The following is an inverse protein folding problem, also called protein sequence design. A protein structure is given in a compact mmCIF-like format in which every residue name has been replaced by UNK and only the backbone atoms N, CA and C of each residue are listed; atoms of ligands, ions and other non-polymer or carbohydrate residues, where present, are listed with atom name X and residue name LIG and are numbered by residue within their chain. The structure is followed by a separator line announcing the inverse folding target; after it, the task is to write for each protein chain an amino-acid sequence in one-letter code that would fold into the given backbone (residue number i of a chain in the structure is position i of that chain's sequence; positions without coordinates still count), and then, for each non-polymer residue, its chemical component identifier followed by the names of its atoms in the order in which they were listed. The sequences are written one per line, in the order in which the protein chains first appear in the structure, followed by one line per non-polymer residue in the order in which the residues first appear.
data_IF_751586262544
#
_entry.id   IF_751586262544
#
_cell.length_a   1.000
_cell.length_b   1.000
_cell.length_c   1.000
_cell.angle_alpha   90.00
_cell.angle_beta   90.00
_cell.angle_gamma   90.00
#
_symmetry.space_group_name_H-M   'P 1'
#
loop_
_entity.id
_entity.type
_entity.pdbx_description
1 polymer ?
#
# COMPACT_ATOMS: atom_id res chain seq x y z
N UNK A 1 60.90 -28.44 0.37
CA UNK A 1 59.27 -28.07 1.02
C UNK A 1 59.42 -27.16 2.23
N UNK A 2 58.72 -25.91 1.89
CA UNK A 2 58.87 -25.16 3.07
C UNK A 2 57.61 -24.62 2.55
N UNK A 3 56.14 -24.80 3.29
CA UNK A 3 54.97 -24.63 2.73
C UNK A 3 54.13 -23.74 3.68
N UNK A 4 54.89 -23.40 4.66
CA UNK A 4 54.68 -22.50 5.72
C UNK A 4 55.10 -21.54 6.20
N UNK A 5 55.10 -20.67 5.14
CA UNK A 5 54.91 -19.10 5.19
C UNK A 5 53.67 -18.05 4.63
N UNK A 6 52.65 -18.15 6.23
CA UNK A 6 51.62 -17.85 6.30
C UNK A 6 52.20 -16.25 6.05
N UNK A 7 51.48 -15.48 4.93
CA UNK A 7 52.01 -14.27 4.28
C UNK A 7 51.30 -13.31 4.83
N UNK A 8 52.03 -12.66 5.90
CA UNK A 8 51.25 -11.52 6.89
C UNK A 8 50.58 -10.74 6.26
N UNK A 9 50.51 -10.51 5.12
CA UNK A 9 49.57 -9.73 3.82
C UNK A 9 48.72 -10.50 3.89
N UNK A 10 48.30 -11.53 3.84
CA UNK A 10 47.40 -11.94 4.27
C UNK A 10 46.32 -12.13 5.74
N UNK A 11 46.81 -11.86 6.73
CA UNK A 11 45.97 -11.75 8.21
C UNK A 11 45.59 -10.63 8.06
N UNK A 12 46.07 -9.53 7.21
CA UNK A 12 45.96 -8.32 7.68
C UNK A 12 44.64 -7.94 6.91
N UNK A 13 44.52 -8.78 5.40
CA UNK A 13 43.34 -8.69 4.28
C UNK A 13 42.17 -9.55 5.15
N UNK A 14 42.55 -10.29 5.94
CA UNK A 14 41.02 -10.87 6.67
C UNK A 14 40.82 -10.37 8.10
N UNK A 15 41.83 -9.29 8.52
CA UNK A 15 40.89 -8.55 9.67
C UNK A 15 39.96 -7.67 9.08
N UNK A 16 40.59 -6.70 8.08
CA UNK A 16 40.16 -5.87 7.32
C UNK A 16 38.59 -6.16 6.79
N UNK A 17 38.13 -7.38 6.09
CA UNK A 17 37.40 -8.43 5.54
C UNK A 17 36.29 -8.59 7.10
N UNK A 18 36.76 -8.41 8.28
CA UNK A 18 36.04 -8.98 9.22
C UNK A 18 35.96 -7.88 9.96
N UNK A 19 36.32 -6.57 9.86
CA UNK A 19 35.82 -5.08 10.28
C UNK A 19 34.67 -4.84 9.55
N UNK A 20 35.06 -5.42 8.02
CA UNK A 20 33.56 -4.97 7.22
C UNK A 20 32.35 -6.09 7.19
N UNK A 21 32.65 -6.97 7.63
CA UNK A 21 31.95 -8.16 7.94
C UNK A 21 30.73 -7.44 9.43
N UNK A 22 31.50 -6.68 10.56
CA UNK A 22 30.89 -6.44 11.69
C UNK A 22 29.64 -5.19 11.25
N UNK A 23 30.60 -4.11 10.37
CA UNK A 23 29.39 -3.14 9.83
C UNK A 23 27.89 -3.29 8.94
N UNK A 24 28.61 -4.53 8.19
CA UNK A 24 27.60 -5.11 7.60
C UNK A 24 26.20 -5.55 8.05
N UNK A 25 27.05 -5.97 8.96
CA UNK A 25 25.75 -6.73 9.99
C UNK A 25 25.14 -6.12 10.72
N UNK A 26 25.48 -4.81 10.98
CA UNK A 26 24.79 -4.18 12.20
C UNK A 26 23.81 -3.57 11.40
N UNK A 27 24.49 -3.18 10.23
CA UNK A 27 23.46 -1.72 9.09
C UNK A 27 22.28 -2.78 8.23
N UNK A 28 22.80 -4.43 7.80
CA UNK A 28 21.89 -5.17 6.79
C UNK A 28 20.32 -5.34 8.29
N UNK A 29 20.51 -5.51 9.45
CA UNK A 29 19.73 -6.01 10.90
C UNK A 29 19.28 -4.09 11.06
N UNK A 30 19.73 -3.66 11.02
CA UNK A 30 19.14 -2.15 10.78
C UNK A 30 17.85 -2.20 9.74
N UNK A 31 18.67 -2.08 8.37
CA UNK A 31 17.53 -1.94 7.14
C UNK A 31 16.52 -2.89 7.55
N UNK A 32 16.75 -4.29 7.92
CA UNK A 32 15.64 -5.17 8.15
C UNK A 32 14.32 -4.61 8.65
N UNK A 33 15.25 -3.89 10.05
CA UNK A 33 13.83 -3.75 10.86
C UNK A 33 13.15 -2.15 10.13
N UNK A 34 13.28 -1.66 9.77
CA UNK A 34 12.90 -0.56 8.68
C UNK A 34 11.75 -1.14 7.69
N UNK A 35 12.20 -1.76 7.13
CA UNK A 35 11.82 -2.51 6.22
C UNK A 35 10.29 -3.53 6.45
N UNK A 36 10.28 -4.02 7.81
CA UNK A 36 10.03 -5.04 8.19
C UNK A 36 8.76 -3.84 9.12
N UNK A 37 9.27 -2.83 9.78
CA UNK A 37 8.31 -1.96 10.14
C UNK A 37 7.44 -1.25 9.71
N UNK A 38 8.21 -0.71 7.96
CA UNK A 38 7.33 -0.47 7.11
C UNK A 38 6.12 -1.43 6.45
N UNK A 39 6.75 -2.89 6.16
CA UNK A 39 5.47 -3.51 5.83
C UNK A 39 4.28 -3.54 7.18
N UNK A 40 4.76 -3.68 8.07
CA UNK A 40 3.60 -3.98 9.13
C UNK A 40 2.81 -2.27 8.96
N UNK A 41 3.24 -1.27 8.88
CA UNK A 41 2.39 -0.05 9.29
C UNK A 41 1.85 -0.14 7.31
N UNK A 42 2.09 -0.56 6.63
CA UNK A 42 1.07 -0.99 5.43
C UNK A 42 -0.10 -1.74 5.79
N UNK A 43 0.33 -3.02 6.46
CA UNK A 43 -0.74 -3.96 6.80
C UNK A 43 -2.11 -3.12 7.55
N UNK A 44 -0.97 -2.47 8.45
CA UNK A 44 -2.24 -1.42 9.58
C UNK A 44 -2.95 -0.77 8.76
N UNK A 45 -2.42 -0.16 7.97
CA UNK A 45 -3.28 1.28 6.83
C UNK A 45 -4.30 0.22 6.04
N UNK A 46 -3.88 -0.91 5.58
CA UNK A 46 -5.04 -1.92 5.16
C UNK A 46 -5.94 -2.04 5.97
N UNK A 47 -5.80 -2.60 7.26
CA UNK A 47 -6.97 -3.49 8.57
C UNK A 47 -7.73 -2.14 8.76
N UNK A 48 -6.89 -0.69 8.71
CA UNK A 48 -7.71 0.89 8.99
C UNK A 48 -8.95 0.75 7.69
N UNK A 49 -8.87 0.29 6.80
CA UNK A 49 -9.61 0.87 5.55
C UNK A 49 -10.71 0.03 5.27
N UNK A 50 -10.42 -1.84 5.84
CA UNK A 50 -11.38 -2.87 5.81
C UNK A 50 -12.35 -3.11 6.77
N UNK A 51 -11.94 -2.38 8.32
CA UNK A 51 -12.73 -2.41 9.35
C UNK A 51 -14.30 -1.85 9.58
N UNK A 52 -15.31 -2.97 8.88
CA UNK A 52 -16.89 -2.02 8.86
C UNK A 52 -16.96 -0.49 9.56
N UNK A 53 -16.81 -0.47 10.18
CA UNK A 53 -16.99 0.81 10.93
C UNK A 53 -16.56 1.91 10.85
N UNK A 54 -15.21 1.66 10.26
CA UNK A 54 -14.18 2.64 9.94
C UNK A 54 -14.56 2.83 8.03
N UNK A 55 -15.07 1.91 7.45
CA UNK A 55 -15.38 1.94 5.93
C UNK A 55 -16.72 2.83 5.71
N UNK A 56 -17.27 2.69 6.77
CA UNK A 56 -18.73 3.74 6.17
C UNK A 56 -18.50 5.03 6.63
N UNK A 57 -17.50 5.56 7.87
CA UNK A 57 -16.62 6.58 7.79
C UNK A 57 -15.80 7.08 6.73
N UNK A 58 -15.59 6.83 6.04
CA UNK A 58 -14.41 7.07 4.67
C UNK A 58 -15.45 6.99 3.85
N UNK A 59 -16.28 6.38 3.38
CA UNK A 59 -17.85 6.70 2.59
C UNK A 59 -18.29 8.15 2.48
N UNK A 60 -18.67 8.18 3.84
CA UNK A 60 -19.37 9.34 3.69
C UNK A 60 -18.44 10.58 4.27
N UNK A 61 -17.19 10.74 4.14
CA UNK A 61 -15.95 11.74 4.01
C UNK A 61 -16.03 11.80 2.63
N UNK A 62 -16.02 10.80 2.01
CA UNK A 62 -15.40 10.71 0.31
C UNK A 62 -16.68 11.48 -0.45
N UNK A 63 -18.20 10.95 -0.14
CA UNK A 63 -19.07 11.76 -0.63
C UNK A 63 -19.45 13.04 -0.40
N UNK A 64 -18.85 13.81 0.55
CA UNK A 64 -18.98 14.88 0.42
C UNK A 64 -18.12 15.55 -0.30
N UNK A 65 -16.93 15.35 -0.78
CA UNK A 65 -15.98 15.93 -1.41
C UNK A 65 -16.09 16.15 -2.83
N UNK A 66 -17.47 15.97 -3.39
CA UNK A 66 -17.74 15.79 -4.88
C UNK A 66 -19.22 16.20 -5.09
N UNK A 67 -19.63 17.46 -3.87
CA UNK A 67 -21.27 17.68 -4.04
C UNK A 67 -20.76 19.23 -4.20
N UNK A 68 -19.37 19.83 -4.21
CA UNK A 68 -19.96 21.12 -4.85
C UNK A 68 -19.30 21.61 -5.93
N UNK A 69 -20.43 21.07 -6.61
CA UNK A 69 -20.58 22.24 -8.33
C UNK A 69 -22.07 22.59 -7.91
N UNK A 70 -22.64 24.05 -7.45
CA UNK A 70 -23.56 24.27 -8.70
C UNK A 70 -23.42 25.15 -9.93
N UNK A 71 -23.81 24.14 -10.86
CA UNK A 71 -24.05 24.50 -11.89
C UNK A 71 -25.15 24.14 -12.85
N UNK A 72 -26.32 24.51 -12.30
CA UNK A 72 -27.48 24.15 -13.39
C UNK A 72 -27.07 24.68 -15.04
N UNK A 73 -27.21 23.87 -16.04
CA UNK A 73 -27.75 23.63 -17.35
C UNK A 73 -27.43 24.99 -17.81
N UNK A 74 -27.30 24.71 -19.57
CA UNK A 74 -28.58 24.87 -20.67
C UNK A 74 -28.04 23.72 -21.24
N UNK A 75 -29.21 22.74 -21.83
CA UNK A 75 -29.64 21.97 -22.45
C UNK A 75 -29.05 23.10 -24.35
N UNK A 76 -28.46 21.91 -24.92
CA UNK A 76 -28.54 22.04 -26.57
C UNK A 76 -29.77 22.05 -26.98
N UNK A 77 -29.86 23.47 -27.22
CA UNK A 77 -30.76 24.01 -28.19
C UNK A 77 -30.92 23.32 -29.83
N UNK A 78 -31.74 22.77 -30.15
CA UNK A 78 -32.18 22.44 -31.97
C UNK A 78 -32.42 23.47 -32.73
N UNK A 79 -31.24 23.81 -33.51
CA UNK A 79 -31.58 24.58 -34.49
C UNK A 79 -32.54 23.98 -35.46
N UNK A 80 -34.04 24.47 -35.75
CA UNK A 80 -34.91 24.14 -36.40
C UNK A 80 -34.40 25.21 -38.22
N UNK A 81 -34.18 24.18 -39.08
CA UNK A 81 -33.45 25.20 -40.40
C UNK A 81 -34.90 24.76 -41.39
N UNK A 82 -35.92 25.80 -41.55
CA UNK A 82 -36.98 26.34 -42.56
C UNK A 82 -36.76 25.23 -43.66
N UNK A 83 -37.96 24.87 -43.96
CA UNK A 83 -38.63 24.07 -45.30
C UNK A 83 -39.73 23.78 -45.54
N UNK A 84 -40.65 24.67 -45.41
CA UNK A 84 -41.94 24.41 -46.48
C UNK A 84 -42.82 23.52 -47.03
N UNK A 85 -44.34 23.61 -46.44
CA UNK A 85 -45.21 23.14 -47.38
C UNK A 85 -45.68 21.68 -47.19
N UNK A 86 -47.30 21.61 -46.46
CA UNK A 86 -48.38 21.58 -47.22
C UNK A 86 -49.32 21.28 -46.04
N UNK A 87 -50.38 22.07 -46.15
CA UNK A 87 -52.35 22.19 -46.15
C UNK A 87 -52.80 20.89 -44.97
N UNK A 88 -54.04 20.96 -44.87
CA UNK A 88 -54.81 21.99 -43.80
C UNK A 88 -55.48 21.09 -42.75
N UNK A 89 -56.47 22.07 -41.63
CA UNK A 89 -57.66 21.85 -41.15
C UNK A 89 -58.01 21.03 -40.16
N UNK A 90 -58.38 21.03 -39.16
CA UNK A 90 -59.98 20.81 -38.56
C UNK A 90 -59.17 21.33 -36.86
N UNK A 91 -60.95 21.83 -36.33
CA UNK A 91 -61.06 22.65 -35.46
C UNK A 91 -60.77 21.97 -34.07
N UNK A 92 -60.45 22.50 -33.00
CA UNK A 92 -61.61 22.98 -32.11
C UNK A 92 -61.66 23.49 -30.60
N UNK A 93 -61.58 24.52 -30.26
CA UNK A 93 -61.16 25.58 -29.07
C UNK A 93 -62.22 25.17 -27.63
N UNK A 94 -62.45 25.76 -26.39
CA UNK A 94 -61.53 25.72 -25.30
C UNK A 94 -62.52 25.22 -23.98
N UNK A 95 -61.97 25.14 -23.02
CA UNK A 95 -62.52 25.60 -21.43
C UNK A 95 -61.69 25.41 -20.47
N UNK A 96 -60.61 26.16 -19.55
CA UNK A 96 -61.41 26.84 -18.13
C UNK A 96 -61.71 25.71 -17.63
N UNK A 97 -61.04 25.88 -15.94
CA UNK A 97 -60.92 26.67 -15.11
C UNK A 97 -59.85 26.43 -13.69
N UNK A 98 -59.74 27.39 -13.21
CA UNK A 98 -58.63 27.68 -12.27
C UNK A 98 -59.24 26.84 -10.65
N UNK A 99 -59.08 27.91 -9.25
CA UNK A 99 -58.27 26.81 -8.62
C UNK A 99 -58.88 26.15 -7.30
N UNK A 100 -58.82 25.89 -6.32
CA UNK A 100 -58.87 26.13 -4.66
C UNK A 100 -58.20 26.35 -3.81
N UNK A 101 -58.44 27.23 -3.17
CA UNK A 101 -57.48 28.03 -1.44
C UNK A 101 -57.75 26.98 -0.49
N UNK A 102 -57.35 26.57 0.27
CA UNK A 102 -56.83 27.29 1.88
C UNK A 102 -57.46 27.03 2.53
N UNK A 103 -57.09 26.30 3.84
CA UNK A 103 -57.19 26.47 5.23
C UNK A 103 -56.05 26.00 6.22
N UNK A 104 -55.32 26.73 6.80
CA UNK A 104 -55.30 26.97 7.97
C UNK A 104 -56.09 26.23 9.62
N UNK A 105 -54.86 25.72 10.19
CA UNK A 105 -54.08 26.12 11.10
C UNK A 105 -52.93 25.77 12.31
N UNK A 106 -51.93 25.98 12.35
CA UNK A 106 -51.48 26.46 13.80
C UNK A 106 -51.76 25.35 14.76
N UNK A 107 -50.92 24.50 15.10
CA UNK A 107 -50.52 24.54 16.83
C UNK A 107 -49.42 24.08 17.29
N UNK A 108 -49.24 24.93 18.30
CA UNK A 108 -47.90 25.42 18.80
C UNK A 108 -47.24 24.63 19.46
N UNK A 109 -45.67 24.55 19.42
CA UNK A 109 -44.81 25.09 20.55
C UNK A 109 -45.02 23.21 22.11
N UNK A 110 -44.23 22.55 21.34
CA UNK A 110 -43.26 21.65 22.47
C UNK A 110 -41.55 21.80 22.08
N UNK A 111 -41.30 22.54 22.93
CA UNK A 111 -39.82 22.59 23.24
C UNK A 111 -39.14 21.15 23.76
N UNK A 112 -37.96 20.91 23.06
CA UNK A 112 -36.85 20.70 23.71
C UNK A 112 -36.66 19.73 24.97
N UNK A 113 -35.15 19.43 25.04
CA UNK A 113 -34.08 18.59 23.69
C UNK A 113 -34.01 17.04 24.45
N UNK A 114 -33.56 16.27 23.19
CA UNK A 114 -32.78 15.24 23.25
C UNK A 114 -31.81 15.29 22.80
N UNK A 115 -31.43 15.65 22.83
CA UNK A 115 -29.17 16.20 21.96
C UNK A 115 -28.45 14.82 23.14
N UNK A 116 -28.86 13.19 22.43
CA UNK A 116 -27.84 12.71 22.58
C UNK A 116 -27.83 11.51 21.47
N UNK A 117 -27.12 12.72 20.61
CA UNK A 117 -26.57 11.97 19.19
C UNK A 117 -25.15 11.49 19.78
N UNK A 118 -25.06 10.65 20.13
CA UNK A 118 -23.48 10.00 20.02
C UNK A 118 -22.51 10.49 20.27
N UNK A 119 -22.34 11.38 20.83
CA UNK A 119 -20.43 11.72 20.98
C UNK A 119 -19.88 10.05 21.90
N UNK A 120 -19.69 9.45 21.12
CA UNK A 120 -19.18 8.20 20.78
C UNK A 120 -18.46 7.90 19.66
N UNK A 121 -16.91 8.63 19.34
CA UNK A 121 -16.57 8.36 18.38
C UNK A 121 -15.31 8.99 17.48
N UNK A 122 -15.27 10.31 18.01
CA UNK A 122 -14.00 11.22 17.46
C UNK A 122 -12.86 10.80 17.88
N UNK A 123 -12.33 9.68 17.91
CA UNK A 123 -11.48 9.11 18.23
C UNK A 123 -10.21 9.08 16.62
N UNK A 124 -10.72 9.42 15.69
CA UNK A 124 -10.13 8.94 14.21
C UNK A 124 -10.00 10.11 13.55
N UNK A 125 -10.06 11.79 13.79
CA UNK A 125 -9.49 12.43 12.55
C UNK A 125 -8.66 12.43 11.24
N UNK A 126 -8.92 10.96 10.96
CA UNK A 126 -8.34 10.61 9.97
C UNK A 126 -8.38 10.71 8.89
N UNK A 127 -8.53 12.08 8.03
CA UNK A 127 -8.77 11.84 6.29
C UNK A 127 -8.18 10.81 5.84
N UNK A 128 -8.66 10.82 4.82
CA UNK A 128 -8.54 9.17 3.87
C UNK A 128 -7.55 10.27 3.26
N UNK A 129 -7.11 11.77 2.79
CA UNK A 129 -6.02 12.65 2.77
C UNK A 129 -4.29 12.03 3.03
N UNK A 130 -4.45 12.24 4.72
CA UNK A 130 -3.53 11.87 5.50
C UNK A 130 -3.15 10.35 4.99
N UNK A 131 -4.37 9.28 5.15
CA UNK A 131 -3.75 7.83 4.93
C UNK A 131 -3.48 7.53 3.48
N UNK A 132 -3.65 7.79 2.52
CA UNK A 132 -3.30 8.43 0.97
C UNK A 132 -1.80 9.34 1.13
N UNK A 133 -1.50 9.91 1.72
CA UNK A 133 -0.04 10.30 2.15
C UNK A 133 0.84 9.01 2.72
N UNK A 134 0.42 8.62 3.53
CA UNK A 134 1.31 7.99 4.73
C UNK A 134 1.47 6.50 4.09
N UNK A 135 0.31 5.71 3.19
CA UNK A 135 0.33 4.82 2.54
C UNK A 135 1.80 5.20 1.35
N UNK A 136 1.99 6.29 0.63
CA UNK A 136 2.69 6.49 -0.82
C UNK A 136 4.25 7.05 -0.03
N UNK A 137 4.42 7.77 1.79
CA UNK A 137 5.26 7.50 1.95
C UNK A 137 6.33 6.40 2.60
N UNK A 138 4.69 5.57 2.96
CA UNK A 138 5.70 4.08 3.65
C UNK A 138 5.95 3.20 2.59
N UNK A 139 5.31 3.54 1.22
CA UNK A 139 6.17 2.87 -0.03
C UNK A 139 7.21 3.30 -0.59
N UNK A 140 7.32 4.57 -0.30
CA UNK A 140 8.88 5.66 -0.86
C UNK A 140 9.98 4.94 0.08
N UNK A 141 9.69 5.03 1.39
CA UNK A 141 10.68 4.52 2.04
C UNK A 141 11.48 2.84 2.28
N UNK A 142 9.69 1.98 1.95
CA UNK A 142 9.89 0.91 1.85
C UNK A 142 11.02 0.34 0.50
N UNK A 143 10.84 0.82 -0.45
CA UNK A 143 11.63 0.68 -1.59
C UNK A 143 12.64 0.69 -1.41
N UNK A 144 13.43 2.28 -1.14
CA UNK A 144 14.29 2.63 -0.93
C UNK A 144 15.29 1.63 0.06
N UNK A 145 14.73 1.02 1.26
CA UNK A 145 15.51 0.92 2.25
C UNK A 145 15.30 -0.73 1.91
N UNK A 146 14.24 -1.68 1.00
CA UNK A 146 14.61 -2.71 0.38
C UNK A 146 15.74 -3.10 -0.41
N UNK A 147 16.01 -1.86 -1.08
CA UNK A 147 16.87 -1.55 -2.48
C UNK A 147 18.65 -1.27 -1.42
N UNK A 148 18.40 -0.55 -0.82
CA UNK A 148 19.73 -0.81 0.10
C UNK A 148 19.97 -1.84 1.31
N UNK A 149 18.67 -2.76 1.60
CA UNK A 149 19.28 -4.10 2.07
C UNK A 149 19.49 -5.18 0.97
N UNK A 150 19.32 -5.01 0.00
CA UNK A 150 19.84 -6.06 -1.32
C UNK A 150 21.30 -6.09 -0.97
N UNK A 151 21.18 -4.48 -1.60
CA UNK A 151 22.62 -3.80 -1.62
C UNK A 151 23.64 -4.77 -0.47
N UNK A 152 23.12 -4.36 0.39
CA UNK A 152 24.14 -4.67 2.30
C UNK A 152 24.52 -5.93 1.78
N UNK A 153 23.30 -6.52 1.52
CA UNK A 153 23.27 -7.96 1.18
C UNK A 153 24.49 -8.98 -0.20
N UNK A 154 24.47 -7.85 -1.52
CA UNK A 154 25.59 -8.20 -2.31
C UNK A 154 26.79 -7.76 -1.51
N UNK A 155 27.09 -6.19 -1.03
CA UNK A 155 28.31 -6.35 -0.62
C UNK A 155 28.79 -7.35 0.41
N UNK A 156 28.13 -7.74 1.19
CA UNK A 156 27.98 -8.58 2.81
C UNK A 156 28.90 -10.37 1.90
N UNK A 157 28.48 -10.61 0.75
CA UNK A 157 28.31 -11.61 -0.22
C UNK A 157 29.59 -11.27 -1.22
N UNK A 158 29.64 -10.41 -1.19
CA UNK A 158 31.70 -10.09 -2.02
C UNK A 158 32.49 -9.69 -1.18
N UNK A 159 32.62 -9.29 -0.19
CA UNK A 159 33.27 -9.19 0.98
C UNK A 159 33.50 -10.88 1.26
N UNK A 160 32.68 -11.64 1.49
CA UNK A 160 32.51 -13.10 1.61
C UNK A 160 33.84 -13.88 1.28
N UNK A 161 33.36 -13.55 -0.30
CA UNK A 161 34.04 -14.05 -1.30
C UNK A 161 35.60 -13.93 -1.44
N UNK A 162 35.95 -12.27 -1.35
CA UNK A 162 37.21 -11.75 -1.15
C UNK A 162 37.98 -12.36 0.09
N UNK A 163 37.26 -11.87 0.98
CA UNK A 163 38.06 -12.98 2.18
C UNK A 163 37.53 -14.26 2.39
N UNK A 164 37.72 -14.68 1.54
CA UNK A 164 37.47 -16.38 1.49
C UNK A 164 36.78 -16.73 3.05
N UNK A 165 35.84 -16.19 3.03
CA UNK A 165 35.23 -16.23 4.87
C UNK A 165 33.69 -17.78 4.82
N UNK A 166 34.13 -18.50 5.82
CA UNK A 166 33.13 -19.39 5.75
C UNK A 166 31.94 -19.38 5.16
N UNK A 167 31.11 -20.10 4.74
CA UNK A 167 29.69 -20.13 4.77
C UNK A 167 28.79 -19.42 3.31
N UNK A 168 29.61 -19.42 2.40
CA UNK A 168 29.53 -18.60 1.40
C UNK A 168 27.69 -18.95 0.60
N UNK A 169 27.27 -20.37 0.89
CA UNK A 169 26.43 -20.94 0.70
C UNK A 169 24.98 -20.37 1.07
N UNK A 170 25.30 -19.81 2.57
CA UNK A 170 24.33 -19.64 3.19
C UNK A 170 24.16 -17.84 2.87
N UNK A 171 24.76 -17.16 2.92
CA UNK A 171 25.19 -15.49 2.04
C UNK A 171 24.22 -15.46 1.08
N UNK A 172 24.75 -16.35 0.23
CA UNK A 172 24.91 -16.32 -1.22
C UNK A 172 22.96 -16.46 -1.48
N UNK A 173 22.47 -17.81 -0.76
CA UNK A 173 20.96 -18.44 -0.92
C UNK A 173 19.91 -16.88 0.12
N UNK A 174 20.60 -16.35 1.04
CA UNK A 174 20.24 -14.85 1.79
C UNK A 174 19.88 -13.85 0.70
N UNK A 175 21.03 -13.84 -0.15
CA UNK A 175 21.20 -12.20 -0.97
C UNK A 175 19.68 -12.93 -2.53
N UNK A 176 19.82 -14.59 -2.44
CA UNK A 176 19.10 -14.51 -3.90
C UNK A 176 17.53 -14.12 -3.12
N UNK A 177 16.93 -14.95 -1.49
CA UNK A 177 15.91 -14.64 -1.36
C UNK A 177 15.71 -12.94 -1.43
N UNK A 178 16.43 -11.95 -0.66
CA UNK A 178 16.62 -10.54 -0.88
C UNK A 178 16.04 -9.87 -2.03
N UNK A 179 16.61 -10.87 -3.22
CA UNK A 179 16.64 -10.07 -4.65
C UNK A 179 15.04 -10.69 -5.10
N UNK A 180 14.93 -11.69 -5.01
CA UNK A 180 13.17 -12.15 -5.00
C UNK A 180 11.85 -11.32 -4.12
N UNK A 181 12.49 -11.44 -3.01
CA UNK A 181 11.80 -10.11 -2.07
C UNK A 181 11.69 -8.70 -2.80
N UNK A 182 12.66 -8.02 -2.94
CA UNK A 182 12.73 -6.83 -3.83
C UNK A 182 11.52 -7.30 -4.95
N UNK A 183 12.19 -7.79 -6.00
CA UNK A 183 11.12 -8.09 -6.78
C UNK A 183 9.69 -8.15 -6.77
N UNK A 184 9.20 -9.02 -5.82
CA UNK A 184 7.99 -9.34 -4.82
C UNK A 184 7.50 -7.67 -4.67
N UNK A 185 8.28 -6.89 -4.04
CA UNK A 185 7.90 -6.05 -3.51
C UNK A 185 7.18 -4.68 -4.77
N UNK A 186 8.16 -4.86 -5.73
CA UNK A 186 8.25 -3.38 -6.14
C UNK A 186 6.78 -3.54 -6.72
N UNK A 187 6.12 -2.32 -7.09
CA UNK A 187 4.75 -2.11 -7.66
C UNK A 187 4.06 -2.07 -9.60
N UNK A 188 4.09 -3.82 -9.44
CA UNK A 188 4.48 -4.06 -11.17
C UNK A 188 3.38 -3.64 -11.50
N UNK A 189 2.04 -3.14 -11.15
CA UNK A 189 0.92 -3.05 -11.27
C UNK A 189 0.61 -1.56 -11.63
N UNK A 190 1.87 -0.92 -11.84
CA UNK A 190 2.80 0.53 -12.73
C UNK A 190 2.94 0.62 -13.74
N UNK A 191 3.74 -0.62 -14.11
CA UNK A 191 4.66 -1.33 -15.02
C UNK A 191 3.83 -1.72 -16.34
N UNK A 192 3.25 -2.98 -15.53
CA UNK A 192 2.77 -3.92 -16.51
C UNK A 192 1.09 -3.95 -16.47
N UNK A 193 0.35 -2.97 -15.95
CA UNK A 193 -1.26 -2.94 -15.87
C UNK A 193 -1.51 -3.83 -14.49
N UNK A 194 -2.69 -4.79 -14.62
CA UNK A 194 -3.67 -5.75 -13.95
C UNK A 194 -2.86 -7.22 -13.85
N UNK A 195 -1.78 -7.21 -14.70
CA UNK A 195 -1.11 -8.57 -15.34
C UNK A 195 -0.24 -9.23 -13.92
N UNK A 196 0.33 -8.36 -13.42
CA UNK A 196 1.40 -8.66 -12.17
C UNK A 196 1.16 -7.59 -11.34
N UNK A 197 1.43 -8.20 -10.20
CA UNK A 197 0.71 -7.48 -8.78
C UNK A 197 2.03 -7.43 -7.74
N UNK A 198 2.15 -6.13 -7.47
CA UNK A 198 3.40 -6.28 -6.29
C UNK A 198 2.76 -6.19 -4.76
N UNK A 199 3.43 -6.43 -3.63
CA UNK A 199 2.84 -6.09 -2.54
C UNK A 199 2.49 -4.77 -2.45
N UNK A 200 3.66 -3.92 -2.68
CA UNK A 200 3.06 -2.41 -3.09
C UNK A 200 1.73 -2.09 -3.44
N UNK A 201 1.07 -1.43 -2.72
CA UNK A 201 -0.25 -0.75 -3.78
C UNK A 201 -0.39 0.39 -3.41
N UNK A 202 -1.07 1.15 -4.06
CA UNK A 202 -1.47 2.47 -4.54
C UNK A 202 -2.96 3.31 -3.40
N UNK A 203 -3.06 3.92 -2.80
CA UNK A 203 -4.48 4.21 -2.26
C UNK A 203 -5.41 4.02 -3.18
N UNK A 204 -5.25 4.65 -4.39
CA UNK A 204 -5.97 4.37 -5.11
C UNK A 204 -6.87 3.30 -5.50
N UNK A 205 -5.77 1.91 -5.26
CA UNK A 205 -6.37 0.56 -5.58
C UNK A 205 -7.21 0.23 -4.63
N UNK A 206 -6.52 0.44 -3.43
CA UNK A 206 -6.92 0.44 -1.94
C UNK A 206 -9.02 0.84 -1.97
N UNK A 207 -9.28 2.36 -2.15
CA UNK A 207 -9.79 2.99 -2.60
C UNK A 207 -11.07 2.17 -3.76
N UNK A 208 -10.88 2.30 -4.84
CA UNK A 208 -11.16 1.51 -5.90
C UNK A 208 -11.74 -0.03 -4.93
N UNK A 209 -11.46 -1.13 -4.85
CA UNK A 209 -11.65 -2.32 -4.27
C UNK A 209 -12.65 -1.91 -2.83
N UNK A 210 -12.31 -1.39 -1.85
CA UNK A 210 -12.83 -0.64 -0.85
C UNK A 210 -14.52 -0.38 -1.62
N UNK A 211 -14.90 0.58 -2.48
CA UNK A 211 -16.18 0.98 -3.08
C UNK A 211 -17.00 -0.08 -4.03
N UNK A 212 -16.11 -0.66 -4.53
CA UNK A 212 -16.39 -1.99 -5.25
C UNK A 212 -17.19 -2.72 -4.52
N UNK A 213 -18.06 -2.94 -4.51
CA UNK A 213 -19.05 -4.14 -3.94
C UNK A 213 -18.30 -5.73 -4.46
N UNK A 214 -17.86 -6.33 -3.51
CA UNK A 214 -16.97 -7.53 -3.95
C UNK A 214 -18.36 -8.69 -4.00
N UNK A 215 -18.54 -8.45 -5.47
CA UNK A 215 -20.38 -9.18 -5.49
C UNK A 215 -20.36 -10.67 -5.59
N UNK A 216 -18.64 -11.58 -5.25
CA UNK A 216 -19.01 -12.35 -5.16
C UNK A 216 -17.84 -13.55 -4.04
N UNK A 217 -17.98 -14.37 -3.23
CA UNK A 217 -17.39 -15.11 -2.57
C UNK A 217 -16.21 -15.28 -3.25
N UNK A 218 -15.56 -15.53 -4.07
CA UNK A 218 -14.21 -15.20 -5.11
C UNK A 218 -13.88 -14.34 -5.61
N UNK A 219 -14.19 -12.94 -5.44
CA UNK A 219 -13.50 -11.69 -5.11
C UNK A 219 -12.97 -10.97 -4.37
N UNK A 220 -13.83 -11.44 -3.02
CA UNK A 220 -13.27 -11.24 -1.59
C UNK A 220 -11.93 -12.27 -1.23
N UNK A 221 -12.06 -13.39 -1.79
CA UNK A 221 -10.76 -14.16 -1.33
C UNK A 221 -9.68 -13.65 -2.19
N UNK A 222 -9.66 -12.99 -3.60
CA UNK A 222 -8.89 -12.77 -4.58
C UNK A 222 -8.01 -11.46 -3.90
N UNK A 223 -9.55 -10.37 -3.33
CA UNK A 223 -8.79 -9.34 -2.39
C UNK A 223 -7.80 -9.80 -0.91
N UNK A 224 -8.24 -10.61 -0.16
CA UNK A 224 -7.92 -10.81 0.67
C UNK A 224 -6.02 -11.15 0.36
N UNK A 225 -6.13 -12.41 -0.27
CA UNK A 225 -4.96 -12.99 -0.86
C UNK A 225 -4.09 -12.05 -1.49
N UNK A 226 -4.42 -11.02 -2.54
CA UNK A 226 -3.65 -10.07 -2.76
C UNK A 226 -2.79 -8.91 -1.96
N UNK A 227 -3.72 -8.78 -0.81
CA UNK A 227 -3.25 -7.13 -0.01
C UNK A 227 -2.43 -8.46 1.13
N UNK A 228 -3.23 -9.23 1.83
CA UNK A 228 -2.72 -9.89 2.95
C UNK A 228 -1.95 -11.25 2.84
N UNK A 229 -2.27 -11.90 1.91
CA UNK A 229 -1.22 -13.14 1.39
C UNK A 229 -0.04 -12.75 0.64
N UNK A 230 -0.23 -11.67 -0.14
CA UNK A 230 1.20 -11.63 -1.13
C UNK A 230 2.29 -10.74 0.32
N UNK A 231 1.51 -10.07 0.99
CA UNK A 231 2.12 -9.30 1.76
C UNK A 231 2.91 -10.60 3.12
N UNK A 232 2.52 -11.50 3.65
CA UNK A 232 2.45 -12.60 4.26
C UNK A 232 3.90 -13.17 3.55
N UNK A 233 3.77 -13.39 2.28
CA UNK A 233 4.90 -13.85 1.62
C UNK A 233 5.62 -13.56 1.46
N UNK A 234 5.99 -12.05 1.34
CA UNK A 234 6.76 -10.99 1.33
C UNK A 234 7.34 -10.96 3.04
N UNK A 235 6.62 -10.83 3.88
CA UNK A 235 7.60 -11.31 5.69
C UNK A 235 8.04 -12.34 5.54
N UNK A 236 7.65 -13.36 4.96
CA UNK A 236 8.14 -14.88 5.34
C UNK A 236 9.64 -14.80 4.44
N UNK A 237 9.52 -14.38 3.27
CA UNK A 237 10.74 -14.20 2.77
C UNK A 237 12.04 -13.44 3.22
N UNK A 238 11.30 -12.30 4.03
CA UNK A 238 12.59 -11.14 4.72
C UNK A 238 12.68 -12.35 5.47
N UNK A 239 12.10 -13.01 6.66
CA UNK A 239 12.28 -13.80 7.56
C UNK A 239 13.21 -14.72 7.51
N UNK A 240 12.91 -15.52 6.37
CA UNK A 240 13.94 -16.35 5.80
C UNK A 240 15.41 -15.84 5.27
N UNK A 241 15.45 -14.77 4.51
CA UNK A 241 16.51 -13.87 3.95
C UNK A 241 17.23 -13.61 5.32
N UNK A 242 17.05 -12.99 6.40
CA UNK A 242 17.44 -12.79 7.88
C UNK A 242 18.12 -14.03 8.05
N UNK A 243 17.35 -15.32 8.37
CA UNK A 243 17.72 -16.54 9.15
C UNK A 243 18.89 -16.82 8.92
N UNK A 244 18.73 -17.07 7.64
CA UNK A 244 19.95 -17.77 6.62
C UNK A 244 21.08 -16.54 6.31
N UNK A 245 21.07 -15.14 6.54
CA UNK A 245 22.07 -14.34 6.93
C UNK A 245 22.92 -14.44 8.69
N UNK A 246 22.11 -14.64 9.20
CA UNK A 246 22.53 -15.10 10.81
C UNK A 246 23.49 -16.19 10.94
N UNK A 247 22.91 -17.17 10.25
CA UNK A 247 23.75 -18.73 10.13
C UNK A 247 25.15 -18.31 9.19
N UNK A 248 25.06 -17.09 8.52
CA UNK A 248 26.48 -17.05 7.46
C UNK A 248 27.51 -16.18 8.90
N UNK A 249 26.77 -15.13 9.36
CA UNK A 249 27.83 -14.90 10.37
C UNK A 249 28.33 -15.56 11.41
N UNK A 250 27.15 -16.20 11.95
CA UNK A 250 27.71 -17.32 12.83
C UNK A 250 28.67 -18.75 12.54
N UNK A 251 28.94 -18.86 11.30
CA UNK A 251 29.50 -19.46 10.58
C UNK A 251 30.67 -19.20 10.72
N UNK A 252 31.09 -17.78 9.91
CA UNK A 252 32.30 -16.94 10.56
C UNK A 252 32.95 -17.13 11.62
N UNK A 253 32.25 -17.08 12.61
CA UNK A 253 32.43 -16.66 14.07
C UNK A 253 32.68 -17.91 14.70
N UNK A 254 32.20 -19.02 14.32
CA UNK A 254 32.99 -20.55 14.73
C UNK A 254 34.38 -20.55 13.73
N UNK A 255 34.36 -19.90 12.91
CA UNK A 255 35.75 -20.20 12.44
C UNK A 255 36.98 -19.59 12.40
N UNK A 256 36.67 -18.00 13.62
CA UNK A 256 37.43 -17.15 14.60
C UNK A 256 38.17 -17.86 15.56
N UNK A 257 37.18 -18.79 15.92
CA UNK A 257 37.28 -19.06 17.51
C UNK A 257 36.39 -18.59 18.54
N UNK A 258 35.77 -17.52 18.15
CA UNK A 258 35.52 -15.87 19.15
C UNK A 258 33.80 -16.92 19.63
N UNK A 259 33.61 -17.85 19.30
CA UNK A 259 32.16 -18.43 19.77
C UNK A 259 32.56 -20.29 20.22
#
# INVERSE_FOLDING_TARGET
MNENQVNPNSLLDTTDCLEAVGVFRGWKNFLFVIVFLCLLLSQICFWVVTVPSLREYFIESGVQAKSDTPDAMPEPVPREALQDANKPAEDTAPAASEPNEATAETVAEQLQPAAETGKTGRLFGITFAHLSWLIRFVNAVLILTATLYCLTMLFSLKVSLVGRLGGINHICRAFFLSLILLILLLPWQNIFGRVVAGAIYAPEELGRWCFAEASGRFDTVLYYLRFSGYWLLVVLLLILSQFRSSRWAGAILRRLEII
#
